data_IF_703713557238
#
_entry.id   IF_703713557238
#
_cell.length_a   1.000
_cell.length_b   1.000
_cell.length_c   1.000
_cell.angle_alpha   90.00
_cell.angle_beta   90.00
_cell.angle_gamma   90.00
#
_symmetry.space_group_name_H-M   'P 1'
#
loop_
_entity.id
_entity.type
_entity.pdbx_description
1 polymer ?
#
# COMPACT_ATOMS: atom_id res chain seq x y z
N UNK A 1 -10.49 -5.60 -28.38
CA UNK A 1 -10.71 -5.23 -27.20
C UNK A 1 -11.71 -5.41 -26.01
N UNK A 2 -11.50 -6.31 -25.54
CA UNK A 2 -12.88 -6.93 -23.93
C UNK A 2 -12.40 -5.45 -23.10
N UNK A 3 -12.76 -4.67 -22.87
CA UNK A 3 -13.02 -4.02 -21.78
C UNK A 3 -12.92 -4.18 -20.27
N UNK A 4 -12.06 -4.70 -20.20
CA UNK A 4 -12.31 -6.03 -19.11
C UNK A 4 -12.14 -4.92 -17.93
N UNK A 5 -11.16 -4.00 -17.47
CA UNK A 5 -11.34 -3.45 -16.78
C UNK A 5 -12.86 -2.73 -16.37
N UNK A 6 -13.43 -2.31 -17.11
CA UNK A 6 -15.10 -1.81 -16.94
C UNK A 6 -15.79 -3.04 -16.82
N UNK A 7 -15.64 -4.26 -17.70
CA UNK A 7 -16.81 -5.03 -17.00
C UNK A 7 -16.87 -5.90 -16.27
N UNK A 8 -15.58 -6.12 -15.63
CA UNK A 8 -14.89 -7.40 -14.68
C UNK A 8 -13.74 -6.76 -14.14
N UNK A 9 -13.50 -5.78 -13.30
CA UNK A 9 -12.00 -5.42 -12.66
C UNK A 9 -11.77 -6.81 -11.88
N UNK A 10 -12.65 -7.01 -11.15
CA UNK A 10 -11.60 -8.55 -10.45
C UNK A 10 -10.83 -9.39 -11.15
N UNK A 11 -11.74 -9.60 -12.76
CA UNK A 11 -10.97 -10.70 -13.31
C UNK A 11 -9.70 -10.22 -13.65
N UNK A 12 -10.00 -8.91 -14.12
CA UNK A 12 -8.80 -8.03 -15.26
C UNK A 12 -7.81 -8.21 -13.90
N UNK A 13 -7.92 -7.48 -12.62
CA UNK A 13 -6.94 -7.72 -11.76
C UNK A 13 -6.02 -8.75 -11.45
N UNK A 14 -6.71 -10.18 -11.93
CA UNK A 14 -6.17 -11.20 -11.32
C UNK A 14 -5.38 -12.10 -13.14
N UNK A 15 -6.19 -11.63 -14.09
CA UNK A 15 -5.38 -12.30 -14.99
C UNK A 15 -4.48 -11.22 -15.55
N UNK A 16 -4.39 -9.97 -14.56
CA UNK A 16 -3.44 -9.06 -15.28
C UNK A 16 -2.14 -9.57 -14.15
N UNK A 17 -2.41 -9.41 -12.83
CA UNK A 17 -0.47 -10.04 -11.85
C UNK A 17 -0.76 -11.66 -12.07
N UNK A 18 -1.48 -12.72 -13.03
CA UNK A 18 -0.56 -13.91 -13.34
C UNK A 18 -0.32 -13.60 -14.87
N UNK A 19 -0.93 -13.28 -15.80
CA UNK A 19 0.01 -12.90 -16.68
C UNK A 19 0.95 -12.48 -17.27
N UNK A 20 1.41 -11.32 -15.58
CA UNK A 20 2.84 -10.34 -15.83
C UNK A 20 3.54 -11.06 -14.50
N UNK A 21 3.21 -12.29 -14.08
CA UNK A 21 4.12 -13.27 -13.54
C UNK A 21 4.70 -12.69 -12.29
N UNK A 22 3.73 -12.01 -11.21
CA UNK A 22 4.07 -11.61 -10.20
C UNK A 22 3.68 -12.59 -8.87
N UNK A 23 3.10 -13.60 -8.97
CA UNK A 23 2.88 -14.37 -7.92
C UNK A 23 1.95 -15.69 -8.62
N UNK A 24 2.21 -16.85 -7.66
CA UNK A 24 1.24 -17.72 -7.99
C UNK A 24 0.53 -18.15 -7.09
N UNK A 25 -1.01 -19.17 -6.77
CA UNK A 25 -1.28 -19.73 -6.00
C UNK A 25 -0.99 -20.82 -5.09
N UNK A 26 -0.61 -20.16 -3.99
CA UNK A 26 -0.53 -21.81 -3.17
C UNK A 26 -1.84 -22.29 -2.67
N UNK A 27 -1.67 -24.07 -2.53
CA UNK A 27 -2.48 -24.86 -1.82
C UNK A 27 -2.96 -24.69 -1.08
N UNK A 28 -2.26 -23.47 -0.22
CA UNK A 28 -2.80 -23.24 1.23
C UNK A 28 -3.87 -21.76 0.62
N UNK A 29 -4.92 -22.17 1.61
CA UNK A 29 -6.48 -21.33 0.76
C UNK A 29 -5.98 -19.74 1.15
N UNK A 30 -5.88 -18.70 0.64
CA UNK A 30 -5.50 -17.56 0.79
C UNK A 30 -4.13 -17.22 0.63
N UNK A 31 -3.78 -17.67 0.50
CA UNK A 31 -1.91 -17.60 0.64
C UNK A 31 -1.48 -17.70 -1.11
N UNK A 32 -0.56 -16.97 -0.90
CA UNK A 32 0.44 -17.20 -2.53
C UNK A 32 1.43 -16.76 -2.60
N UNK A 33 2.07 -17.55 -3.20
CA UNK A 33 3.85 -17.23 -3.69
C UNK A 33 4.12 -15.82 -4.31
N UNK A 34 5.09 -15.16 -4.20
CA UNK A 34 5.48 -13.96 -4.71
C UNK A 34 6.46 -14.53 -5.53
N UNK A 35 6.11 -14.00 -6.60
CA UNK A 35 7.54 -14.24 -8.20
C UNK A 35 8.65 -13.06 -7.58
N UNK A 36 9.70 -13.39 -8.69
CA UNK A 36 10.89 -12.55 -8.30
C UNK A 36 10.22 -10.63 -8.96
N UNK A 37 9.51 -10.96 -10.06
CA UNK A 37 9.23 -9.06 -9.78
C UNK A 37 8.06 -8.65 -8.80
N UNK A 38 7.03 -9.59 -8.31
CA UNK A 38 6.42 -9.61 -7.47
C UNK A 38 7.05 -9.17 -6.36
N UNK A 39 8.16 -10.01 -6.02
CA UNK A 39 8.70 -9.36 -4.72
C UNK A 39 9.43 -8.81 -5.14
N UNK A 40 9.84 -7.79 -5.81
CA UNK A 40 11.68 -6.97 -5.85
C UNK A 40 10.52 -5.86 -5.72
N UNK A 41 9.57 -5.43 -6.04
CA UNK A 41 8.30 -4.46 -5.76
C UNK A 41 8.13 -4.36 -4.46
N UNK A 42 8.22 -5.07 -3.76
CA UNK A 42 8.07 -5.28 -2.43
C UNK A 42 9.22 -4.83 -1.74
N UNK A 43 10.51 -5.77 -2.13
CA UNK A 43 11.88 -4.70 -1.62
C UNK A 43 11.84 -3.39 -1.77
N UNK A 44 11.63 -2.76 -2.83
CA UNK A 44 11.47 -1.54 -3.47
C UNK A 44 10.66 -0.43 -2.03
N UNK A 45 9.79 -1.17 -2.22
CA UNK A 45 8.80 -0.29 -1.14
C UNK A 45 9.55 -0.41 0.41
N UNK A 46 9.80 -1.67 0.60
CA UNK A 46 10.85 -1.74 2.29
C UNK A 46 12.12 -1.07 2.23
N UNK A 47 12.72 -0.75 0.98
CA UNK A 47 13.84 -0.30 1.03
C UNK A 47 13.67 1.21 1.59
N UNK A 48 12.92 1.71 0.47
CA UNK A 48 12.43 3.03 0.83
C UNK A 48 11.64 3.94 2.60
N UNK A 49 10.71 2.93 2.69
CA UNK A 49 10.14 2.80 3.86
C UNK A 49 11.27 2.69 5.34
N UNK A 50 12.15 1.73 5.10
CA UNK A 50 13.24 1.54 5.98
C UNK A 50 14.12 2.42 6.21
N UNK A 51 14.49 3.13 5.22
CA UNK A 51 15.28 4.60 5.21
C UNK A 51 15.17 5.40 5.48
N UNK A 52 13.33 5.92 5.74
CA UNK A 52 13.01 7.14 6.25
C UNK A 52 12.49 6.22 7.93
N UNK A 53 12.55 5.16 7.94
CA UNK A 53 12.24 5.14 9.55
C UNK A 53 13.47 5.31 10.39
N UNK A 54 14.79 4.95 9.46
CA UNK A 54 15.77 5.19 10.22
C UNK A 54 16.62 6.49 10.42
N UNK A 55 15.57 7.60 9.07
CA UNK A 55 16.30 8.70 9.52
C UNK A 55 15.70 9.57 10.64
N UNK A 56 14.42 8.91 11.26
CA UNK A 56 13.86 9.07 12.22
C UNK A 56 14.24 8.51 13.66
N UNK A 57 15.29 7.53 13.63
CA UNK A 57 15.76 7.08 15.21
C UNK A 57 15.29 5.92 15.54
N UNK A 58 14.31 5.22 14.19
CA UNK A 58 13.77 3.38 14.60
C UNK A 58 14.61 3.07 14.26
N UNK A 59 15.05 1.83 14.95
CA UNK A 59 15.66 0.62 14.53
C UNK A 59 14.66 -0.76 14.60
N UNK A 60 15.16 -1.53 13.57
CA UNK A 60 14.79 -2.90 13.47
C UNK A 60 14.84 -3.94 14.50
N UNK A 61 13.77 -4.66 14.72
CA UNK A 61 13.47 -5.76 15.87
C UNK A 61 12.65 -7.05 15.46
N UNK A 62 13.15 -8.07 15.60
CA UNK A 62 11.86 -9.35 15.10
C UNK A 62 12.14 -9.84 16.56
N UNK A 63 10.44 -10.20 16.25
CA UNK A 63 10.01 -10.69 17.80
C UNK A 63 9.12 -12.25 17.38
N UNK A 64 9.13 -13.42 17.60
CA UNK A 64 8.23 -14.29 17.22
C UNK A 64 7.24 -14.56 16.57
N UNK A 65 6.74 -15.71 15.56
CA UNK A 65 5.87 -15.37 14.94
C UNK A 65 4.57 -16.50 16.08
N UNK A 66 4.80 -17.02 16.97
CA UNK A 66 3.89 -17.65 17.95
C UNK A 66 3.69 -16.60 19.07
N UNK A 67 2.06 -16.70 19.52
CA UNK A 67 1.85 -15.57 20.58
C UNK A 67 0.99 -16.58 21.52
N UNK A 68 1.29 -16.48 23.05
CA UNK A 68 0.99 -17.58 23.68
C UNK A 68 -0.80 -16.68 23.83
N UNK A 69 -1.83 -18.07 24.02
CA UNK A 69 -3.44 -17.79 24.10
C UNK A 69 -3.70 -16.73 25.28
N UNK A 70 -2.66 -17.02 26.45
CA UNK A 70 -2.94 -15.83 28.00
C UNK A 70 -2.15 -14.35 27.77
N UNK A 71 -1.48 -14.32 26.82
CA UNK A 71 -1.02 -12.94 26.21
C UNK A 71 -2.51 -11.98 25.42
N UNK A 72 -3.35 -12.89 24.83
CA UNK A 72 -4.59 -12.51 24.01
C UNK A 72 -5.51 -11.83 25.33
N UNK A 73 -5.64 -12.98 26.51
CA UNK A 73 -6.45 -12.50 27.64
C UNK A 73 -6.04 -11.16 28.75
N UNK A 74 -4.81 -10.80 28.05
CA UNK A 74 -4.67 -9.23 28.85
C UNK A 74 -5.57 -8.17 28.39
N UNK A 75 -5.88 -8.39 26.93
CA UNK A 75 -6.72 -7.19 26.66
C UNK A 75 -8.01 -7.58 25.60
N UNK A 76 -8.78 -7.64 26.47
CA UNK A 76 -9.88 -8.02 25.90
C UNK A 76 -10.97 -7.42 24.77
N UNK A 77 -10.92 -5.68 24.43
CA UNK A 77 -10.89 -5.31 23.36
C UNK A 77 -9.82 -5.37 22.11
N UNK A 78 -9.01 -5.53 22.28
CA UNK A 78 -8.15 -6.20 21.17
C UNK A 78 -8.51 -7.39 20.63
N UNK A 79 -8.66 -8.43 21.67
CA UNK A 79 -8.85 -10.00 21.42
C UNK A 79 -10.26 -10.16 20.67
N UNK A 80 -11.11 -9.47 21.00
CA UNK A 80 -13.08 -9.32 20.00
C UNK A 80 -12.89 -8.77 18.75
N UNK A 81 -11.51 -7.72 18.34
CA UNK A 81 -11.57 -7.71 16.80
C UNK A 81 -10.47 -8.68 15.96
N UNK A 82 -9.70 -9.80 17.11
CA UNK A 82 -9.31 -10.32 16.31
C UNK A 82 -9.47 -12.27 16.47
N UNK A 83 -10.10 -12.45 17.65
CA UNK A 83 -10.65 -14.01 17.79
C UNK A 83 -10.93 -14.62 16.48
N UNK A 84 -11.81 -14.46 15.78
CA UNK A 84 -12.65 -15.03 14.59
C UNK A 84 -11.63 -14.99 13.61
N UNK A 85 -10.30 -14.93 13.55
CA UNK A 85 -9.17 -15.17 12.50
C UNK A 85 -8.35 -15.29 13.00
N UNK A 86 -8.36 -16.46 13.96
CA UNK A 86 -6.70 -17.15 14.65
C UNK A 86 -6.47 -18.17 14.74
N UNK A 87 -5.35 -18.67 13.80
CA UNK A 87 -4.96 -19.95 13.33
C UNK A 87 -4.39 -20.62 14.73
N UNK A 88 -4.69 -21.40 14.96
CA UNK A 88 -4.22 -22.21 16.51
C UNK A 88 -2.75 -23.25 16.08
N UNK A 89 -1.77 -23.09 16.81
CA UNK A 89 -1.25 -24.18 17.21
C UNK A 89 -1.50 -25.05 18.10
N UNK A 90 -1.78 -26.25 18.49
CA UNK A 90 -2.29 -27.14 19.32
C UNK A 90 -1.31 -28.35 19.95
N UNK A 91 -0.35 -28.90 18.83
CA UNK A 91 0.72 -29.98 19.11
C UNK A 91 1.73 -29.81 18.19
N UNK A 92 2.76 -29.73 18.43
CA UNK A 92 4.42 -30.20 18.37
C UNK A 92 5.02 -31.17 18.56
N UNK A 93 5.46 -31.98 17.42
CA UNK A 93 6.25 -33.02 17.24
C UNK A 93 5.23 -34.21 17.68
N UNK A 94 4.51 -34.52 17.60
CA UNK A 94 3.32 -35.31 17.85
C UNK A 94 2.88 -35.31 19.54
N UNK A 95 2.93 -34.03 20.51
CA UNK A 95 2.96 -33.76 21.49
C UNK A 95 1.97 -32.63 21.64
N UNK A 96 1.19 -32.79 22.64
CA UNK A 96 0.05 -32.03 22.82
C UNK A 96 0.41 -30.55 23.53
N UNK A 97 0.20 -29.43 23.13
CA UNK A 97 1.30 -28.18 24.17
C UNK A 97 0.24 -28.03 25.10
N UNK A 98 1.32 -27.80 26.28
CA UNK A 98 0.43 -27.00 27.51
C UNK A 98 -0.58 -25.30 27.06
N UNK A 99 -0.37 -24.95 26.51
CA UNK A 99 -0.61 -23.90 26.25
C UNK A 99 -0.95 -24.11 24.50
N UNK A 100 -1.92 -23.19 24.00
CA UNK A 100 -2.22 -23.38 22.50
C UNK A 100 -1.61 -21.58 22.05
N UNK A 101 -0.62 -21.71 21.01
CA UNK A 101 -0.47 -20.63 20.03
C UNK A 101 -0.97 -19.69 19.14
N UNK A 102 -1.25 -18.53 18.99
CA UNK A 102 -1.60 -18.54 17.72
C UNK A 102 -0.57 -17.74 17.15
N UNK A 103 -0.72 -18.33 15.72
CA UNK A 103 -0.01 -17.55 14.49
C UNK A 103 -0.39 -15.98 14.56
N UNK A 104 0.48 -14.99 15.02
CA UNK A 104 0.60 -13.55 15.05
C UNK A 104 -0.52 -12.97 14.22
N UNK A 105 -1.91 -12.18 14.25
CA UNK A 105 -2.35 -11.87 13.91
C UNK A 105 -1.62 -10.05 12.98
N UNK A 106 -0.82 -9.75 14.62
CA UNK A 106 -0.16 -8.62 14.71
C UNK A 106 0.55 -8.52 16.29
N UNK A 107 1.42 -8.20 16.56
CA UNK A 107 2.33 -8.15 17.85
C UNK A 107 2.58 -7.47 18.56
N UNK A 108 1.29 -6.48 18.93
CA UNK A 108 1.20 -5.20 20.00
C UNK A 108 1.54 -6.47 21.62
N UNK A 109 0.85 -7.47 21.50
CA UNK A 109 0.61 -8.46 22.63
C UNK A 109 2.31 -9.13 23.24
N UNK A 110 3.10 -9.53 22.23
CA UNK A 110 4.15 -9.79 22.45
C UNK A 110 5.46 -9.23 22.79
N UNK A 111 5.02 -7.51 21.85
CA UNK A 111 5.85 -6.52 22.42
C UNK A 111 5.76 -5.94 23.43
N UNK A 112 4.20 -5.57 23.92
CA UNK A 112 3.94 -4.98 25.16
C UNK A 112 4.61 -5.95 26.15
N UNK A 113 4.52 -7.40 25.95
CA UNK A 113 4.77 -8.76 27.04
C UNK A 113 6.52 -8.19 27.07
N UNK A 114 7.67 -8.22 26.44
CA UNK A 114 9.10 -7.67 26.26
C UNK A 114 9.20 -6.17 26.55
N UNK A 115 8.06 -5.20 26.41
CA UNK A 115 8.29 -4.14 26.98
C UNK A 115 8.12 -3.79 28.12
N UNK A 116 7.54 -4.62 28.73
CA UNK A 116 7.40 -4.46 30.17
C UNK A 116 8.60 -4.84 30.77
N UNK A 117 9.46 -6.14 30.64
CA UNK A 117 11.28 -6.64 31.05
C UNK A 117 12.09 -5.10 30.51
N UNK A 118 12.12 -4.46 28.83
CA UNK A 118 13.23 -3.93 28.88
C UNK A 118 12.88 -2.24 29.63
N UNK A 119 11.96 -1.77 29.29
CA UNK A 119 11.38 -0.50 29.79
C UNK A 119 10.93 -0.42 31.35
N UNK A 120 12.57 0.52 32.16
CA UNK A 120 12.75 0.27 33.67
C UNK A 120 12.68 2.13 34.29
N UNK A 121 12.83 3.18 33.23
CA UNK A 121 13.38 4.35 33.70
C UNK A 121 12.77 5.05 32.69
N UNK A 122 12.83 6.25 32.82
CA UNK A 122 12.60 7.45 31.78
C UNK A 122 13.84 7.33 30.71
N UNK A 123 14.87 6.89 31.27
CA UNK A 123 16.40 6.44 30.07
C UNK A 123 16.09 5.87 29.03
N UNK A 124 15.17 4.45 29.14
CA UNK A 124 14.92 3.82 28.18
C UNK A 124 14.18 4.53 26.92
N UNK A 125 13.41 5.53 26.81
CA UNK A 125 12.54 6.07 26.84
C UNK A 125 13.46 7.27 25.53
N UNK A 126 12.58 7.39 24.61
CA UNK A 126 11.79 6.95 23.80
C UNK A 126 12.10 5.22 23.47
N UNK A 127 10.59 4.40 23.15
CA UNK A 127 11.43 3.34 22.04
C UNK A 127 10.78 3.35 21.09
N UNK A 128 11.81 3.24 20.10
CA UNK A 128 11.21 3.39 18.85
C UNK A 128 11.71 2.13 18.07
N UNK A 129 10.59 1.81 17.75
CA UNK A 129 11.11 0.09 16.98
C UNK A 129 10.67 -0.33 15.69
N UNK A 130 11.27 -1.06 15.11
CA UNK A 130 10.20 -1.38 13.96
C UNK A 130 10.33 -2.95 13.80
N UNK A 131 9.62 -3.79 13.22
CA UNK A 131 9.85 -5.02 12.48
C UNK A 131 9.35 -4.97 10.97
N UNK A 132 9.99 -5.89 10.34
CA UNK A 132 9.29 -6.70 8.76
C UNK A 132 9.01 -8.09 9.09
N UNK A 133 8.12 -8.24 8.90
CA UNK A 133 7.31 -9.75 8.99
C UNK A 133 6.19 -10.18 7.84
N UNK A 134 5.93 -10.86 8.47
CA UNK A 134 4.76 -12.09 7.75
C UNK A 134 3.66 -12.01 8.90
N UNK A 135 2.62 -11.82 8.64
CA UNK A 135 1.20 -12.00 9.54
C UNK A 135 0.20 -13.16 8.91
N UNK A 136 -0.58 -13.49 9.75
CA UNK A 136 -1.19 -14.40 9.83
C UNK A 136 -3.13 -14.18 9.90
N UNK A 137 -3.90 -14.20 9.31
CA UNK A 137 -5.14 -14.06 8.98
C UNK A 137 -6.19 -14.37 8.62
N UNK A 138 -6.74 -15.25 8.91
CA UNK A 138 -7.77 -16.48 8.49
C UNK A 138 -8.96 -15.92 7.73
N UNK A 139 -8.47 -15.15 7.01
CA UNK A 139 -9.74 -14.12 6.15
C UNK A 139 -10.65 -15.29 5.12
N UNK A 140 -11.78 -15.10 5.28
CA UNK A 140 -13.12 -15.58 4.57
C UNK A 140 -12.97 -15.25 2.82
N UNK A 141 -12.20 -13.98 2.50
CA UNK A 141 -12.39 -13.96 0.87
C UNK A 141 -11.26 -13.07 0.73
N UNK A 142 -10.55 -13.73 0.11
CA UNK A 142 -9.08 -13.20 -0.55
C UNK A 142 -9.06 -12.50 -1.51
N UNK A 143 -7.81 -11.43 -2.02
CA UNK A 143 -8.03 -11.32 -3.31
C UNK A 143 -6.62 -11.17 -3.14
N UNK A 144 -5.76 -11.70 -4.18
CA UNK A 144 -4.20 -11.19 -4.06
C UNK A 144 -3.93 -10.19 -3.40
N UNK A 145 -2.34 -9.98 -2.80
CA UNK A 145 -1.80 -9.15 -2.73
C UNK A 145 -2.97 -8.08 -1.44
N UNK A 146 -3.87 -7.88 -2.19
CA UNK A 146 -4.69 -6.91 -0.95
C UNK A 146 -5.87 -7.36 0.27
N UNK A 147 -6.03 -8.94 0.09
CA UNK A 147 -6.27 -9.51 1.05
C UNK A 147 -6.02 -10.59 0.79
N UNK A 148 -5.37 -11.33 1.56
CA UNK A 148 -4.54 -12.81 2.28
C UNK A 148 -4.27 -13.42 3.38
N UNK A 149 -4.70 -14.90 3.37
CA UNK A 149 -4.46 -14.91 4.97
C UNK A 149 -3.08 -14.87 5.36
N UNK A 150 -2.01 -15.22 4.38
CA UNK A 150 -0.31 -14.53 5.20
C UNK A 150 -0.49 -13.50 3.94
N UNK A 151 0.26 -12.39 4.87
CA UNK A 151 0.58 -11.40 4.00
C UNK A 151 1.86 -10.52 4.92
N UNK A 152 2.69 -10.55 3.35
CA UNK A 152 3.64 -9.39 4.30
C UNK A 152 3.57 -8.15 4.64
N UNK A 153 4.75 -8.12 5.97
CA UNK A 153 4.03 -6.05 6.12
C UNK A 153 5.52 -5.85 6.81
N UNK A 154 4.71 -4.42 7.09
CA UNK A 154 5.84 -3.68 8.03
C UNK A 154 4.42 -3.51 9.52
N UNK A 155 5.36 -2.93 11.07
CA UNK A 155 4.51 -3.01 12.35
C UNK A 155 5.73 -2.22 12.85
N UNK A 156 5.72 -1.48 13.29
CA UNK A 156 6.21 -0.53 14.27
C UNK A 156 5.67 0.31 15.44
N UNK A 157 6.16 0.36 16.95
CA UNK A 157 5.93 -0.09 17.91
C UNK A 157 6.41 0.38 18.62
N UNK A 158 6.04 1.95 19.49
CA UNK A 158 6.97 2.65 20.16
C UNK A 158 6.46 3.04 21.80
N UNK A 159 7.24 3.21 22.73
CA UNK A 159 6.81 3.94 23.96
C UNK A 159 7.53 4.95 24.33
N UNK A 160 6.55 6.17 24.70
CA UNK A 160 6.83 7.23 25.06
C UNK A 160 6.40 7.62 26.70
N UNK A 161 7.22 8.60 27.33
CA UNK A 161 7.06 9.04 28.19
C UNK A 161 5.55 9.81 28.87
N UNK A 162 4.87 10.47 27.84
CA UNK A 162 4.04 11.39 27.54
C UNK A 162 3.50 11.31 26.49
N UNK A 163 2.18 11.85 26.07
CA UNK A 163 1.17 11.63 24.82
C UNK A 163 1.06 12.79 23.74
N UNK A 164 2.26 13.71 23.98
CA UNK A 164 2.30 14.44 23.22
C UNK A 164 3.16 14.11 22.33
N UNK A 165 4.41 13.10 22.74
CA UNK A 165 5.54 12.67 21.84
C UNK A 165 4.64 11.43 21.34
N UNK A 166 4.26 10.71 21.79
CA UNK A 166 3.43 9.65 21.23
C UNK A 166 2.50 10.29 20.05
N UNK A 167 1.64 11.13 20.54
CA UNK A 167 0.86 11.94 18.86
C UNK A 167 1.98 12.07 17.76
N UNK A 168 3.05 12.55 18.39
CA UNK A 168 3.59 13.26 17.23
C UNK A 168 4.20 12.08 16.62
N UNK A 169 4.75 11.08 17.10
CA UNK A 169 5.32 10.01 16.57
C UNK A 169 4.37 9.47 15.26
N UNK A 170 2.90 9.46 16.23
CA UNK A 170 1.87 8.59 15.46
C UNK A 170 1.36 9.38 14.31
N UNK A 171 1.77 10.92 14.00
CA UNK A 171 1.42 11.81 13.00
C UNK A 171 2.45 12.07 11.96
N UNK A 172 4.09 11.66 12.52
CA UNK A 172 5.04 11.60 12.32
C UNK A 172 5.33 10.37 11.14
N UNK A 173 4.52 9.07 11.16
CA UNK A 173 4.68 7.68 10.84
C UNK A 173 3.45 8.04 9.53
N UNK A 174 2.18 8.74 10.20
CA UNK A 174 1.34 8.70 8.64
C UNK A 174 1.99 9.45 7.94
N UNK A 175 2.81 11.00 8.01
CA UNK A 175 3.10 11.23 6.99
C UNK A 175 3.97 10.73 6.37
N UNK A 176 5.19 9.99 6.75
CA UNK A 176 6.17 9.26 6.41
C UNK A 176 5.25 7.43 5.26
N UNK A 177 4.12 7.55 5.58
CA UNK A 177 3.69 6.66 4.86
C UNK A 177 2.68 7.19 3.31
N UNK A 178 2.16 8.74 3.95
CA UNK A 178 1.53 9.54 2.92
C UNK A 178 3.06 9.79 1.29
N UNK A 179 3.89 10.39 2.36
CA UNK A 179 5.20 10.32 1.07
C UNK A 179 5.61 9.13 0.43
N UNK A 180 5.52 8.76 1.44
CA UNK A 180 6.22 7.14 0.51
C UNK A 180 4.95 6.47 -0.74
N UNK A 181 3.80 6.67 -0.46
CA UNK A 181 2.61 6.55 -1.13
C UNK A 181 2.49 7.07 -2.41
N UNK A 182 2.82 8.76 -2.22
CA UNK A 182 2.69 9.31 -3.18
C UNK A 182 3.79 9.60 -4.01
N UNK A 183 5.14 9.73 -3.57
CA UNK A 183 5.79 9.52 -4.39
C UNK A 183 6.56 8.90 -4.68
N UNK A 184 6.92 7.66 -4.19
CA UNK A 184 7.38 6.22 -4.85
C UNK A 184 6.29 5.05 -5.40
N UNK A 185 5.36 5.60 -5.02
CA UNK A 185 4.00 4.46 -5.43
C UNK A 185 3.42 5.58 -6.91
N UNK A 186 3.02 6.52 -6.63
CA UNK A 186 2.31 7.71 -7.70
C UNK A 186 1.07 7.41 -7.46
N UNK A 187 1.13 6.98 -5.90
CA UNK A 187 -0.63 7.32 -5.80
C UNK A 187 -1.10 7.92 -4.67
N UNK A 188 -2.59 9.02 -5.48
CA UNK A 188 -2.65 10.28 -4.12
C UNK A 188 -3.32 9.45 -3.33
N UNK A 189 -3.38 10.41 -1.96
CA UNK A 189 -4.28 9.80 -0.71
C UNK A 189 -4.52 10.59 -0.51
N UNK A 190 -5.76 10.55 0.45
CA UNK A 190 -6.59 11.74 1.20
C UNK A 190 -6.13 10.61 2.70
N UNK A 191 -5.28 11.73 3.83
CA UNK A 191 -5.01 11.59 4.92
C UNK A 191 -5.70 12.28 6.04
N UNK A 192 -6.50 11.45 7.03
CA UNK A 192 -7.19 11.97 8.02
C UNK A 192 -7.62 10.54 9.13
N UNK A 193 -7.90 11.03 10.29
CA UNK A 193 -8.66 10.43 11.64
C UNK A 193 -9.88 9.13 11.41
N UNK A 194 -9.88 8.76 11.31
CA UNK A 194 -10.75 6.83 11.50
C UNK A 194 -11.53 7.56 12.42
N UNK A 195 -12.98 7.37 12.18
CA UNK A 195 -14.28 7.66 13.19
C UNK A 195 -14.26 6.36 13.97
N UNK A 196 -14.74 6.19 14.77
CA UNK A 196 -14.51 5.49 16.55
C UNK A 196 -14.90 3.80 15.94
N UNK A 197 -16.21 4.32 15.17
CA UNK A 197 -16.40 2.54 14.79
C UNK A 197 -15.55 1.97 13.96
N UNK A 198 -14.19 2.74 12.89
CA UNK A 198 -13.70 2.33 12.00
C UNK A 198 -12.12 2.33 12.73
N UNK A 199 -11.97 2.70 13.84
CA UNK A 199 -10.76 2.41 14.21
C UNK A 199 -9.96 0.87 15.06
N UNK A 200 -8.82 0.88 15.05
CA UNK A 200 -8.11 -0.02 15.58
C UNK A 200 -8.18 -0.29 16.83
N UNK A 201 -9.04 -1.69 17.45
CA UNK A 201 -9.30 -2.59 18.18
C UNK A 201 -8.49 -2.12 19.46
N UNK A 202 -8.11 -1.31 20.52
CA UNK A 202 -7.64 -1.28 21.76
C UNK A 202 -6.89 0.54 21.27
N UNK A 203 -6.67 1.08 19.89
CA UNK A 203 -6.59 2.33 19.83
C UNK A 203 -7.33 3.67 20.55
N UNK A 204 -6.54 4.50 20.79
CA UNK A 204 -7.50 5.77 21.52
C UNK A 204 -7.75 6.83 20.44
N UNK A 205 -6.66 7.08 19.08
CA UNK A 205 -7.09 7.27 17.80
C UNK A 205 -6.32 6.57 16.90
N UNK A 206 -7.11 6.32 15.63
CA UNK A 206 -6.29 5.50 14.31
C UNK A 206 -6.36 6.66 13.41
N UNK A 207 -5.27 7.08 12.53
CA UNK A 207 -5.32 7.89 11.37
C UNK A 207 -4.90 6.90 10.47
N UNK A 208 -5.25 7.16 8.93
CA UNK A 208 -4.99 6.36 7.74
C UNK A 208 -5.01 7.33 6.68
N UNK A 209 -4.00 7.20 5.72
CA UNK A 209 -4.40 7.23 4.10
C UNK A 209 -5.37 6.45 3.27
N UNK A 210 -5.99 7.01 2.85
CA UNK A 210 -6.98 6.34 1.91
C UNK A 210 -6.51 6.98 0.26
N UNK A 211 -6.20 5.41 -0.61
CA UNK A 211 -6.57 5.82 -1.65
C UNK A 211 -7.17 4.94 -2.72
N UNK A 212 -7.61 5.97 -3.96
CA UNK A 212 -9.16 5.23 -4.91
C UNK A 212 -8.43 4.48 -5.87
N UNK A 213 -8.98 2.94 -6.24
CA UNK A 213 -8.69 2.27 -6.94
C UNK A 213 -9.71 2.60 -7.98
N UNK A 214 -8.92 2.25 -9.39
CA UNK A 214 -9.92 2.54 -10.78
C UNK A 214 -11.12 1.86 -10.81
N UNK A 215 -11.67 1.21 -10.17
CA UNK A 215 -12.93 0.92 -10.12
C UNK A 215 -13.91 2.15 -8.93
N UNK A 216 -12.98 2.75 -8.18
CA UNK A 216 -13.56 3.63 -7.46
C UNK A 216 -13.47 3.34 -6.06
N UNK A 217 -13.49 2.37 -5.51
CA UNK A 217 -12.99 1.76 -3.97
C UNK A 217 -12.10 2.05 -3.82
N UNK A 218 -12.23 2.47 -2.44
CA UNK A 218 -10.97 2.70 -1.21
C UNK A 218 -9.74 1.36 -0.89
N UNK A 219 -9.07 1.80 -0.90
CA UNK A 219 -7.71 1.14 -0.53
C UNK A 219 -7.12 2.01 1.15
N UNK A 220 -7.10 1.36 2.33
CA UNK A 220 -6.39 2.12 3.53
C UNK A 220 -4.76 1.55 3.19
N UNK A 221 -4.24 2.50 2.69
CA UNK A 221 -3.05 2.44 2.44
C UNK A 221 -2.24 2.53 3.38
N UNK A 222 -2.08 2.88 4.48
CA UNK A 222 -1.36 2.57 5.72
C UNK A 222 -2.35 3.44 6.85
N UNK A 223 -2.12 3.30 7.86
CA UNK A 223 -2.53 3.59 9.28
C UNK A 223 -1.74 3.85 10.49
N UNK A 224 -1.63 4.70 11.55
CA UNK A 224 -1.08 4.92 12.52
C UNK A 224 -2.39 5.46 13.69
N UNK A 225 -1.67 4.68 14.75
CA UNK A 225 -2.50 4.34 15.80
C UNK A 225 -1.94 4.93 17.03
N UNK A 226 -2.44 6.01 17.77
CA UNK A 226 -2.19 6.62 18.85
C UNK A 226 -2.98 5.59 19.87
N UNK A 227 -2.62 4.61 20.62
CA UNK A 227 -2.65 3.38 21.94
C UNK A 227 -3.40 3.93 22.84
N UNK A 228 -2.89 5.33 23.59
CA UNK A 228 -2.44 5.51 25.00
C UNK A 228 -1.76 4.91 25.47
N UNK A 229 -2.14 4.48 26.90
CA UNK A 229 -1.47 3.95 28.28
C UNK A 229 -2.45 2.53 28.09
N UNK A 230 -3.34 2.07 27.32
CA UNK A 230 -4.10 0.72 27.53
C UNK A 230 -3.57 -0.58 27.58
N UNK A 231 -2.42 -0.28 26.67
CA UNK A 231 -1.39 -1.77 26.23
C UNK A 231 -0.65 -1.47 27.22
N UNK A 232 0.04 -0.32 27.82
CA UNK A 232 1.22 -0.17 28.72
C UNK A 232 0.42 -0.83 30.12
N UNK A 233 -1.13 -0.63 30.43
CA UNK A 233 -1.86 -1.05 31.49
C UNK A 233 -2.20 -2.58 31.77
N UNK A 234 -2.30 -2.91 30.52
CA UNK A 234 -2.47 -4.62 29.87
C UNK A 234 -1.28 -5.00 30.40
N UNK A 235 -0.40 -4.84 30.13
CA UNK A 235 1.04 -5.55 30.48
C UNK A 235 1.86 -5.09 31.06
N UNK A 236 1.54 -4.11 31.72
CA UNK A 236 2.63 -3.64 33.03
C UNK A 236 3.44 -2.94 32.56
N UNK A 237 3.20 -2.68 31.26
CA UNK A 237 4.60 -1.48 31.03
C UNK A 237 5.07 0.01 31.45
N UNK A 238 5.60 -0.08 32.52
CA UNK A 238 5.67 0.62 33.60
C UNK A 238 7.36 1.40 33.71
N UNK A 239 7.06 2.57 33.64
CA UNK A 239 8.91 3.25 33.68
C UNK A 239 8.93 4.35 35.40
N UNK A 240 10.14 4.30 35.65
CA UNK A 240 10.73 5.10 36.80
C UNK A 240 10.77 6.29 36.46
N UNK A 241 9.88 7.74 36.72
CA UNK A 241 10.00 9.06 36.11
C UNK A 241 10.71 9.76 36.96
N UNK A 242 11.21 11.03 36.21
CA UNK A 242 12.47 12.06 37.05
C UNK A 242 12.60 11.89 38.39
N UNK A 243 10.85 11.90 39.47
CA UNK A 243 10.50 12.06 40.38
C UNK A 243 10.23 11.12 41.54
N UNK A 244 11.11 9.86 40.60
CA UNK A 244 10.68 8.19 41.13
C UNK A 244 9.54 7.84 41.63
N UNK A 245 8.30 8.42 40.91
CA UNK A 245 7.11 7.58 40.82
C UNK A 245 7.10 6.68 39.27
N UNK A 246 6.68 5.27 39.57
CA UNK A 246 6.27 4.74 38.20
C UNK A 246 4.55 4.96 37.61
N UNK A 247 5.29 5.11 36.21
CA UNK A 247 3.97 6.01 35.23
C UNK A 247 4.20 4.70 34.17
N UNK A 248 2.89 4.75 33.63
CA UNK A 248 2.91 3.69 32.43
C UNK A 248 3.52 4.66 31.06
N UNK A 249 4.22 4.07 30.06
CA UNK A 249 4.41 4.40 28.92
C UNK A 249 3.29 4.71 27.89
N UNK A 250 3.03 5.82 27.28
CA UNK A 250 2.19 6.18 26.06
C UNK A 250 2.80 5.73 24.99
N UNK A 251 2.11 4.30 24.30
CA UNK A 251 2.39 3.64 23.24
C UNK A 251 1.77 4.21 21.65
N UNK A 252 2.13 3.83 21.01
CA UNK A 252 1.94 3.90 18.99
C UNK A 252 1.85 2.57 18.77
N UNK A 253 1.46 2.23 17.48
CA UNK A 253 1.29 1.40 16.23
C UNK A 253 1.31 1.48 15.08
N UNK A 254 1.73 1.58 13.83
CA UNK A 254 1.73 1.96 12.53
C UNK A 254 2.52 0.85 11.47
N UNK A 255 1.65 0.79 10.63
CA UNK A 255 1.69 -0.08 9.90
C UNK A 255 1.32 -0.07 7.97
N UNK A 256 1.91 -0.81 7.80
CA UNK A 256 1.69 -1.22 6.06
C UNK A 256 1.78 -2.48 5.40
N UNK A 257 1.28 -2.78 4.66
CA UNK A 257 1.57 -4.86 3.78
C UNK A 257 1.53 -4.55 2.15
N UNK A 258 2.10 -5.52 2.12
CA UNK A 258 1.70 -5.80 0.77
C UNK A 258 0.58 -5.38 -0.22
N UNK A 259 -0.73 -4.94 0.34
CA UNK A 259 -1.97 -4.32 -0.29
C UNK A 259 -1.18 -3.24 -1.01
N UNK A 260 0.07 -2.34 -0.35
CA UNK A 260 0.61 -1.13 -2.08
C UNK A 260 0.96 -1.75 -2.90
N UNK A 261 1.36 -3.23 -3.69
CA UNK A 261 1.40 -3.72 -4.69
C UNK A 261 0.09 -3.81 -5.61
N UNK A 262 -0.63 -4.26 -4.45
CA UNK A 262 -2.13 -4.47 -5.32
C UNK A 262 -2.65 -3.34 -5.49
N UNK A 263 -2.32 -2.10 -5.14
CA UNK A 263 -2.91 -0.53 -5.28
C UNK A 263 -2.34 0.00 -6.33
N UNK A 264 -0.70 -0.13 -6.24
CA UNK A 264 0.04 -0.06 -7.43
C UNK A 264 -0.79 -0.44 -8.80
N UNK A 265 -0.83 -1.64 -8.83
CA UNK A 265 -1.29 -2.50 -10.31
C UNK A 265 -2.89 -1.77 -10.04
N UNK A 266 -3.82 -1.46 -9.21
CA UNK A 266 -5.14 -1.38 -9.48
C UNK A 266 -5.51 0.51 -9.54
N UNK A 267 -4.13 1.07 -9.56
CA UNK A 267 -4.30 2.37 -9.58
C UNK A 267 -4.01 2.54 -11.51
N UNK A 268 -2.50 2.15 -11.79
CA UNK A 268 -2.18 2.57 -13.22
C UNK A 268 -1.94 1.64 -13.61
N UNK A 269 -2.70 0.76 -13.76
CA UNK A 269 -2.92 -0.73 -14.86
C UNK A 269 -3.83 -0.36 -15.56
N UNK A 270 -3.53 -0.73 -16.59
CA UNK A 270 -4.80 -0.80 -18.06
C UNK A 270 -4.89 -2.21 -18.98
N UNK A 271 -5.62 -1.72 -20.02
CA UNK A 271 -6.10 -3.69 -20.90
C UNK A 271 -5.12 -3.69 -21.41
N UNK A 272 -3.70 -3.24 -21.33
CA UNK A 272 -2.37 -3.51 -21.84
C UNK A 272 -1.52 -4.83 -21.00
N UNK A 273 -2.16 -4.72 -19.83
CA UNK A 273 -1.52 -4.81 -18.19
C UNK A 273 -0.98 -3.76 -17.39
N UNK A 274 0.24 -4.44 -16.39
CA UNK A 274 0.86 -3.47 -15.29
C UNK A 274 1.24 -2.17 -16.44
N UNK A 275 1.05 -0.77 -15.51
CA UNK A 275 1.87 0.13 -15.78
C UNK A 275 2.17 0.68 -14.39
N UNK A 276 3.44 0.12 -13.82
CA UNK A 276 4.32 0.57 -12.77
C UNK A 276 5.16 1.57 -12.53
N UNK A 277 5.32 2.19 -11.57
CA UNK A 277 5.65 3.45 -11.22
C UNK A 277 7.47 3.28 -11.43
N UNK A 278 8.48 4.58 -11.93
CA UNK A 278 9.59 3.91 -12.72
C UNK A 278 10.47 3.78 -11.53
N UNK A 279 9.69 4.01 -9.98
CA UNK A 279 10.53 4.30 -8.76
C UNK A 279 10.55 3.20 -8.23
N UNK A 280 9.82 2.01 -8.59
CA UNK A 280 9.17 0.88 -7.53
C UNK A 280 9.23 0.02 -8.61
N UNK A 281 9.15 0.06 -9.84
CA UNK A 281 9.51 -0.78 -11.11
C UNK A 281 10.80 -1.68 -11.10
N UNK A 282 10.84 -3.22 -11.24
CA UNK A 282 11.77 -4.41 -10.82
C UNK A 282 13.05 -3.56 -12.36
N UNK A 283 12.11 -3.58 -13.33
CA UNK A 283 12.69 -3.39 -14.41
C UNK A 283 12.94 -2.13 -14.89
N UNK A 284 12.83 -1.07 -14.81
CA UNK A 284 12.76 0.38 -15.50
C UNK A 284 12.91 0.74 -17.03
N UNK A 285 14.15 0.27 -17.75
CA UNK A 285 14.30 -0.03 -18.85
C UNK A 285 14.73 -1.24 -19.41
N UNK A 286 14.09 -1.63 -20.22
CA UNK A 286 14.51 -2.81 -21.48
C UNK A 286 14.96 -2.70 -22.54
N UNK A 287 15.76 -2.84 -23.21
CA UNK A 287 17.15 -3.09 -24.16
C UNK A 287 16.51 -3.94 -24.97
N UNK A 288 16.52 -3.87 -26.87
CA UNK A 288 15.80 -4.93 -27.37
C UNK A 288 16.43 -4.38 -28.74
N UNK A 289 17.12 -5.30 -29.62
CA UNK A 289 17.99 -5.41 -30.70
C UNK A 289 16.59 -5.71 -31.37
N UNK A 290 16.13 -4.84 -32.58
CA UNK A 290 15.28 -5.41 -33.62
C UNK A 290 15.44 -5.45 -35.04
N UNK A 291 15.17 -5.81 -35.84
CA UNK A 291 15.34 -6.18 -37.16
C UNK A 291 16.34 -7.67 -37.16
N UNK A 292 17.61 -7.62 -38.82
CA UNK A 292 18.18 -8.68 -38.56
C UNK A 292 19.80 -8.48 -38.41
N UNK A 293 19.26 -7.93 -36.39
CA UNK A 293 20.51 -7.49 -35.50
C UNK A 293 21.59 -8.57 -35.44
N UNK A 294 21.34 -10.00 -35.37
CA UNK A 294 22.07 -11.01 -35.53
C UNK A 294 23.14 -10.91 -36.61
N UNK A 295 22.79 -10.02 -37.76
CA UNK A 295 23.78 -10.15 -38.93
C UNK A 295 24.86 -8.60 -38.49
N UNK A 296 24.12 -7.84 -37.73
CA UNK A 296 25.21 -6.59 -37.27
C UNK A 296 25.50 -6.53 -35.99
N UNK A 297 26.61 -7.63 -35.76
CA UNK A 297 26.95 -7.12 -34.14
C UNK A 297 27.67 -5.69 -33.59
N UNK A 298 27.44 -4.53 -34.43
CA UNK A 298 27.68 -3.27 -33.61
C UNK A 298 26.25 -2.57 -32.83
N UNK A 299 25.19 -3.23 -33.08
CA UNK A 299 24.33 -2.90 -32.25
C UNK A 299 24.45 -3.80 -30.94
N UNK A 300 24.46 -4.85 -30.86
CA UNK A 300 24.63 -5.64 -29.50
C UNK A 300 25.97 -4.41 -28.87
N UNK A 301 26.74 -4.40 -29.29
CA UNK A 301 27.89 -3.80 -28.69
C UNK A 301 27.46 -1.98 -28.43
N UNK A 302 26.75 -1.45 -29.17
CA UNK A 302 25.81 -0.10 -29.09
C UNK A 302 24.97 -0.57 -27.55
N UNK A 303 23.99 -1.54 -27.45
CA UNK A 303 23.18 -1.80 -26.20
C UNK A 303 24.01 -1.93 -25.03
N UNK A 304 25.11 -2.84 -25.44
CA UNK A 304 26.09 -3.29 -23.73
C UNK A 304 26.71 -1.46 -23.58
N UNK A 305 26.72 -0.96 -24.41
CA UNK A 305 27.54 0.56 -24.07
C UNK A 305 26.37 1.27 -23.19
N UNK A 306 25.34 1.02 -24.16
CA UNK A 306 23.69 1.82 -23.30
C UNK A 306 23.39 0.98 -21.86
N UNK A 307 23.66 -0.01 -21.72
CA UNK A 307 23.22 -0.70 -20.61
C UNK A 307 24.43 -0.35 -19.65
N UNK A 308 25.52 -0.46 -20.05
CA UNK A 308 26.55 -0.38 -18.72
C UNK A 308 26.26 1.43 -18.69
N UNK A 309 26.19 2.30 -19.36
CA UNK A 309 25.54 3.74 -18.58
C UNK A 309 24.50 4.03 -17.86
N UNK A 310 23.42 3.49 -18.03
CA UNK A 310 22.24 3.31 -17.24
C UNK A 310 22.59 2.55 -15.71
N UNK A 311 23.08 1.61 -15.92
CA UNK A 311 23.59 0.55 -14.47
C UNK A 311 24.69 1.94 -13.74
N UNK A 312 25.43 2.46 -14.56
CA UNK A 312 26.54 2.88 -13.81
C UNK A 312 25.24 4.45 -13.29
N UNK A 313 24.44 5.08 -13.74
CA UNK A 313 23.56 5.93 -13.12
C UNK A 313 22.54 5.18 -11.97
N UNK A 314 22.64 4.02 -11.83
CA UNK A 314 21.45 3.25 -10.77
C UNK A 314 20.06 2.64 -11.71
N UNK A 315 20.25 2.94 -12.73
CA UNK A 315 18.96 2.35 -13.08
C UNK A 315 19.07 0.71 -13.84
N UNK A 316 17.73 0.56 -13.30
CA UNK A 316 17.34 -1.52 -13.36
C UNK A 316 16.94 -1.45 -14.58
N UNK A 317 17.92 -1.80 -15.92
CA UNK A 317 17.86 -2.29 -16.90
C UNK A 317 18.09 -3.81 -17.52
N UNK A 318 17.01 -3.75 -18.33
CA UNK A 318 17.26 -5.64 -18.44
C UNK A 318 17.53 -5.38 -20.06
N UNK A 319 18.12 -6.61 -20.68
CA UNK A 319 18.24 -6.72 -21.93
C UNK A 319 17.92 -8.12 -22.62
N UNK A 320 16.66 -7.70 -23.36
CA UNK A 320 16.10 -9.31 -24.40
C UNK A 320 16.84 -8.88 -25.89
N UNK A 321 17.48 -10.30 -26.19
CA UNK A 321 18.22 -10.77 -26.84
C UNK A 321 17.31 -11.90 -27.78
N UNK A 322 16.55 -12.13 -26.81
CA UNK A 322 16.16 -13.67 -27.22
C UNK A 322 15.27 -13.43 -28.51
N UNK A 323 15.46 -14.71 -29.06
CA UNK A 323 14.81 -15.14 -30.62
C UNK A 323 13.54 -15.21 -30.91
N UNK A 324 12.80 -14.26 -29.57
CA UNK A 324 11.30 -13.93 -30.28
C UNK A 324 11.12 -12.61 -30.98
N UNK A 325 9.83 -12.65 -31.48
CA UNK A 325 9.83 -11.66 -32.63
C UNK A 325 9.73 -10.43 -31.90
N UNK A 326 9.95 -9.43 -32.48
CA UNK A 326 10.26 -7.87 -31.57
C UNK A 326 8.65 -7.70 -30.93
N UNK A 327 7.20 -8.04 -32.00
CA UNK A 327 6.32 -7.61 -31.47
C UNK A 327 5.45 -8.49 -30.23
N UNK A 328 6.30 -9.45 -30.12
CA UNK A 328 6.08 -10.43 -28.49
C UNK A 328 6.66 -10.34 -27.62
N UNK A 329 8.01 -9.29 -27.84
CA UNK A 329 8.81 -8.87 -26.94
C UNK A 329 7.95 -7.40 -26.54
N UNK A 330 7.84 -6.69 -27.50
CA UNK A 330 7.18 -5.67 -27.29
C UNK A 330 5.43 -5.76 -26.23
N UNK A 331 4.77 -6.71 -26.51
CA UNK A 331 3.56 -7.35 -25.47
C UNK A 331 4.12 -7.77 -24.23
N UNK A 332 4.93 -8.32 -24.39
CA UNK A 332 5.64 -8.92 -23.43
C UNK A 332 6.21 -8.18 -22.13
N UNK A 333 6.88 -7.15 -22.63
CA UNK A 333 7.36 -5.96 -21.59
C UNK A 333 6.38 -4.78 -21.07
N UNK A 334 5.14 -4.58 -21.65
CA UNK A 334 4.28 -3.84 -21.75
C UNK A 334 3.38 -4.47 -21.02
N UNK A 335 2.92 -5.56 -21.15
CA UNK A 335 2.19 -6.59 -20.26
C UNK A 335 2.74 -6.46 -18.72
N UNK A 336 4.32 -6.74 -18.70
CA UNK A 336 4.52 -6.27 -17.59
C UNK A 336 5.14 -5.29 -16.69
N UNK A 337 4.53 -4.31 -17.81
CA UNK A 337 4.47 -2.32 -17.09
C UNK A 337 6.02 -2.40 -17.08
N UNK A 338 7.16 -2.29 -17.79
CA UNK A 338 8.32 -1.75 -17.69
C UNK A 338 8.23 -0.42 -18.23
N UNK A 339 8.63 0.49 -17.54
CA UNK A 339 8.70 2.07 -17.97
C UNK A 339 8.97 2.26 -18.93
N UNK A 340 10.22 2.23 -19.55
CA UNK A 340 10.55 2.45 -21.06
C UNK A 340 11.32 1.41 -21.48
N UNK A 341 10.81 1.16 -22.74
CA UNK A 341 11.18 0.27 -23.81
C UNK A 341 12.34 1.10 -24.81
N UNK A 342 13.32 0.45 -24.84
CA UNK A 342 14.71 0.98 -26.41
C UNK A 342 14.74 -0.05 -27.13
N UNK A 343 14.36 0.50 -28.18
CA UNK A 343 14.70 -0.55 -29.56
C UNK A 343 15.89 -0.14 -30.25
N UNK A 344 16.69 -0.78 -30.85
CA UNK A 344 17.71 -0.38 -31.60
C UNK A 344 18.05 -1.17 -33.07
N UNK A 345 17.66 -0.84 -33.90
CA UNK A 345 17.72 -1.71 -35.15
C UNK A 345 19.17 -1.22 -36.26
N UNK A 346 18.97 -1.48 -37.51
CA UNK A 346 20.03 -1.34 -38.24
C UNK A 346 19.88 -0.11 -38.77
N UNK A 347 18.61 0.11 -39.29
CA UNK A 347 18.31 1.66 -39.72
C UNK A 347 18.27 3.03 -38.22
N UNK A 348 18.33 2.44 -37.33
CA UNK A 348 18.36 3.61 -36.31
C UNK A 348 19.95 3.41 -36.24
N UNK A 349 20.79 2.51 -35.64
CA UNK A 349 22.06 2.50 -35.62
C UNK A 349 22.65 3.55 -36.74
N UNK A 350 22.46 3.13 -38.07
CA UNK A 350 22.87 4.05 -39.28
C UNK A 350 22.77 5.41 -38.98
N UNK A 351 21.45 5.80 -38.31
CA UNK A 351 21.14 7.47 -38.24
C UNK A 351 21.46 7.84 -36.54
N UNK A 352 22.45 7.31 -35.99
CA UNK A 352 22.93 7.44 -34.94
C UNK A 352 21.88 7.32 -33.73
N UNK A 353 20.37 7.11 -33.56
CA UNK A 353 19.80 7.24 -32.74
C UNK A 353 19.14 5.95 -32.11
N UNK A 354 18.25 5.68 -31.35
CA UNK A 354 17.33 4.86 -30.58
C UNK A 354 16.12 5.16 -30.67
N UNK A 355 14.82 4.03 -30.97
CA UNK A 355 14.02 4.35 -30.14
C UNK A 355 13.47 4.12 -29.22
N UNK A 356 12.88 5.01 -28.00
CA UNK A 356 12.05 5.35 -27.02
C UNK A 356 10.57 4.82 -27.24
N UNK A 357 10.10 4.34 -26.22
CA UNK A 357 8.97 3.85 -25.97
C UNK A 357 8.41 4.23 -24.76
N UNK A 358 8.06 4.95 -23.62
CA UNK A 358 7.50 5.07 -22.57
C UNK A 358 5.60 4.68 -22.39
N UNK A 359 5.58 3.54 -21.21
CA UNK A 359 4.61 2.59 -21.85
C UNK A 359 3.33 3.13 -20.91
N UNK A 360 2.93 4.26 -20.62
CA UNK A 360 2.09 5.19 -20.13
C UNK A 360 1.85 6.02 -21.29
N UNK A 361 2.31 6.51 -22.25
CA UNK A 361 2.29 7.08 -23.69
C UNK A 361 1.66 6.48 -25.18
N UNK A 362 1.04 6.81 -25.80
CA UNK A 362 0.79 6.47 -27.05
C UNK A 362 1.95 6.13 -28.19
N UNK A 363 2.81 7.50 -27.80
CA UNK A 363 3.97 7.97 -28.89
C UNK A 363 5.08 7.07 -28.70
N UNK A 364 6.17 7.40 -30.09
CA UNK A 364 7.58 7.13 -29.55
C UNK A 364 8.06 7.83 -30.21
N UNK A 365 9.51 8.12 -29.65
CA UNK A 365 10.21 9.68 -29.87
C UNK A 365 11.77 8.79 -30.05
N UNK A 366 12.34 9.54 -31.27
CA UNK A 366 13.83 9.07 -31.48
C UNK A 366 14.53 9.68 -30.58
N UNK A 367 16.01 9.10 -29.90
CA UNK A 367 16.40 9.88 -29.43
C UNK A 367 18.09 9.57 -29.80
N UNK A 368 19.12 10.78 -29.92
CA UNK A 368 20.38 10.22 -30.18
C UNK A 368 21.40 9.60 -29.45
N UNK A 369 21.78 8.89 -29.99
CA UNK A 369 22.76 7.67 -29.14
C UNK A 369 23.50 8.19 -27.99
N UNK A 370 24.46 9.30 -28.35
CA UNK A 370 25.13 10.35 -27.46
C UNK A 370 24.62 10.39 -26.48
N UNK A 371 23.25 11.08 -25.91
CA UNK A 371 22.24 11.80 -25.07
C UNK A 371 21.08 10.49 -24.54
N UNK A 372 21.41 9.39 -24.71
CA UNK A 372 20.30 8.15 -24.52
C UNK A 372 19.79 8.06 -22.99
N UNK A 373 21.24 7.81 -21.97
CA UNK A 373 20.78 7.25 -20.91
C UNK A 373 20.28 8.83 -20.15
N UNK A 374 20.68 10.16 -20.41
CA UNK A 374 20.08 11.40 -20.14
C UNK A 374 18.49 10.96 -20.15
N UNK A 375 18.40 11.12 -21.51
CA UNK A 375 17.31 11.31 -21.82
C UNK A 375 16.14 10.12 -21.13
N UNK A 376 16.34 8.54 -21.28
CA UNK A 376 15.91 7.90 -20.20
C UNK A 376 15.64 8.20 -18.72
N UNK A 377 16.68 8.66 -18.19
CA UNK A 377 16.86 8.84 -17.01
C UNK A 377 15.75 10.12 -16.75
N UNK A 378 15.23 11.20 -17.83
CA UNK A 378 14.33 12.02 -17.66
C UNK A 378 12.87 12.03 -17.81
N UNK A 379 12.85 10.35 -19.33
CA UNK A 379 11.75 10.02 -19.17
C UNK A 379 11.06 9.25 -18.06
N UNK A 380 11.91 8.41 -17.65
CA UNK A 380 11.75 7.39 -16.13
C UNK A 380 10.81 8.70 -14.92
N UNK A 381 11.77 10.16 -14.99
CA UNK A 381 11.07 11.30 -14.35
C UNK A 381 10.16 11.65 -14.51
N UNK A 382 10.01 12.05 -15.80
CA UNK A 382 8.71 12.63 -16.26
C UNK A 382 7.48 11.58 -15.97
N UNK A 383 7.91 10.61 -16.27
CA UNK A 383 6.51 9.32 -16.29
C UNK A 383 6.09 9.11 -14.46
N UNK A 384 7.11 9.14 -13.43
CA UNK A 384 6.78 9.19 -12.39
C UNK A 384 5.57 10.62 -11.98
N UNK A 385 5.99 11.56 -12.48
CA UNK A 385 5.45 12.87 -12.33
C UNK A 385 3.71 12.75 -13.08
N UNK A 386 4.03 12.27 -14.36
CA UNK A 386 2.32 12.03 -15.01
C UNK A 386 1.91 11.12 -14.45
N UNK A 387 2.23 9.50 -14.15
CA UNK A 387 1.62 8.88 -12.86
C UNK A 387 0.97 9.66 -12.18
N UNK A 388 1.49 10.31 -11.32
CA UNK A 388 0.47 10.94 -10.01
C UNK A 388 -0.29 12.07 -10.53
N UNK A 389 -0.10 12.59 -11.01
CA UNK A 389 -0.74 13.88 -11.88
C UNK A 389 -2.31 13.31 -12.19
N UNK A 390 -2.21 11.45 -13.21
CA UNK A 390 -3.22 11.61 -13.90
C UNK A 390 -3.94 10.67 -12.50
N UNK A 391 -3.51 10.04 -11.76
CA UNK A 391 -4.54 9.56 -10.70
C UNK A 391 -4.84 10.34 -9.59
N UNK A 392 -4.16 11.55 -9.12
CA UNK A 392 -4.48 12.77 -8.92
C UNK A 392 -6.09 13.24 -9.57
N UNK A 393 -5.86 13.32 -10.96
CA UNK A 393 -7.41 14.05 -12.01
C UNK A 393 -8.23 12.69 -12.02
N UNK A 394 -7.83 11.62 -11.73
CA UNK A 394 -9.00 10.61 -12.08
C UNK A 394 -9.52 10.39 -10.20
N UNK A 395 -8.51 10.54 -9.08
CA UNK A 395 -9.44 10.54 -8.16
C UNK A 395 -10.43 12.03 -8.00
N UNK A 396 -9.86 12.81 -7.93
CA UNK A 396 -10.53 14.08 -8.06
C UNK A 396 -12.15 14.45 -8.77
N UNK A 397 -11.47 13.23 -10.03
CA UNK A 397 -13.24 13.80 -10.95
C UNK A 397 -13.82 12.67 -10.40
N UNK A 398 -13.15 11.55 -9.50
CA UNK A 398 -14.67 10.66 -8.74
C UNK A 398 -14.91 11.01 -7.70
N UNK A 399 -14.21 12.41 -6.49
CA UNK A 399 -14.73 12.48 -5.68
C UNK A 399 -15.83 14.06 -5.63
N UNK A 400 -16.80 13.76 -5.14
CA UNK A 400 -17.83 14.35 -5.03
C UNK A 400 -18.51 14.97 -3.97
N UNK A 401 -18.51 16.38 -3.71
CA UNK A 401 -19.02 17.22 -2.80
C UNK A 401 -20.58 17.90 -2.18
N UNK A 402 -21.30 17.18 -3.52
CA UNK A 402 -22.53 17.60 -4.10
C UNK A 402 -23.45 16.58 -3.57
N UNK A 403 -23.11 15.97 -2.37
CA UNK A 403 -24.14 14.60 -1.80
C UNK A 403 -24.30 15.04 -0.45
N UNK A 404 -25.23 15.30 -0.13
CA UNK A 404 -25.80 16.56 1.11
C UNK A 404 -26.92 15.01 1.92
N UNK A 405 -26.97 14.31 1.88
CA UNK A 405 -28.20 13.87 2.09
C UNK A 405 -28.12 11.79 2.00
N UNK A 406 -28.92 10.92 2.73
CA UNK A 406 -28.64 9.69 2.05
C UNK A 406 -29.22 9.67 1.06
N UNK A 407 -30.77 10.40 0.77
CA UNK A 407 -31.25 10.07 0.19
C UNK A 407 -31.00 9.93 -1.49
N UNK A 408 -30.19 11.55 -1.51
CA UNK A 408 -28.88 11.73 -2.76
C UNK A 408 -28.15 11.00 -3.09
N UNK A 409 -27.22 10.61 -1.51
CA UNK A 409 -26.17 9.15 -1.81
C UNK A 409 -27.00 8.28 -2.58
N UNK A 410 -28.56 7.48 -2.71
CA UNK A 410 -28.84 5.84 -3.25
C UNK A 410 -29.13 6.68 -4.58
N UNK A 411 -29.40 7.87 -4.72
CA UNK A 411 -29.82 8.34 -5.79
C UNK A 411 -28.12 8.51 -7.36
N UNK A 412 -27.42 9.34 -6.10
CA UNK A 412 -26.15 8.93 -6.87
C UNK A 412 -25.62 7.65 -7.67
N UNK A 413 -25.82 6.59 -6.63
CA UNK A 413 -25.47 5.66 -6.43
C UNK A 413 -25.95 4.83 -7.40
N UNK A 414 -27.44 4.90 -7.69
CA UNK A 414 -28.29 4.30 -8.73
C UNK A 414 -27.78 5.07 -10.25
N UNK A 415 -27.89 6.09 -10.37
CA UNK A 415 -27.65 6.43 -11.63
C UNK A 415 -26.35 6.51 -11.97
N UNK A 416 -25.17 6.46 -11.40
CA UNK A 416 -24.01 5.75 -11.50
C UNK A 416 -23.72 4.53 -12.20
N UNK A 417 -24.60 3.78 -11.54
CA UNK A 417 -24.98 2.08 -12.10
C UNK A 417 -25.58 2.24 -13.06
N UNK A 418 -26.76 2.75 -13.87
CA UNK A 418 -27.35 2.77 -14.43
C UNK A 418 -26.62 3.41 -15.65
N UNK A 419 -25.92 4.62 -15.61
CA UNK A 419 -25.06 4.90 -16.49
C UNK A 419 -23.80 4.08 -16.72
N UNK A 420 -23.57 3.15 -16.17
CA UNK A 420 -22.19 2.51 -15.68
C UNK A 420 -20.99 3.08 -15.49
N UNK A 421 -20.85 4.39 -14.95
CA UNK A 421 -20.14 5.24 -14.52
C UNK A 421 -19.58 4.68 -12.58
N UNK A 422 -18.73 5.37 -12.13
CA UNK A 422 -17.89 4.69 -10.93
C UNK A 422 -19.13 5.71 -10.24
N UNK A 423 -19.42 4.96 -9.02
CA UNK A 423 -20.05 6.26 -8.18
C UNK A 423 -18.83 7.26 -7.09
N UNK A 424 -17.60 6.61 -7.11
CA UNK A 424 -16.74 7.98 -6.58
C UNK A 424 -17.09 7.27 -5.00
N UNK A 425 -16.64 8.72 -4.33
CA UNK A 425 -16.19 8.62 -3.09
C UNK A 425 -16.94 9.83 -2.81
N UNK A 426 -17.32 10.44 -1.77
CA UNK A 426 -18.70 11.00 -1.20
C UNK A 426 -18.12 11.97 -0.11
N UNK A 427 -18.13 13.28 -0.43
CA UNK A 427 -17.93 14.40 1.04
C UNK A 427 -18.76 14.22 1.71
N UNK A 428 -19.07 14.10 2.96
CA UNK A 428 -20.36 14.26 3.97
C UNK A 428 -19.88 14.95 5.02
N UNK A 429 -21.61 15.80 5.38
CA UNK A 429 -21.30 15.81 6.73
C UNK A 429 -21.84 14.48 7.69
N UNK A 430 -21.31 14.25 8.78
CA UNK A 430 -21.25 12.91 10.16
C UNK A 430 -21.63 13.71 11.19
N UNK A 431 -22.61 13.49 12.08
CA UNK A 431 -22.93 14.04 13.31
C UNK A 431 -22.32 13.18 14.82
N UNK A 432 -21.34 12.29 14.31
CA UNK A 432 -20.46 11.48 15.50
C UNK A 432 -21.00 10.79 15.90
N UNK A 433 -22.26 10.22 15.44
CA UNK A 433 -23.21 8.89 15.90
C UNK A 433 -23.09 8.02 14.91
N UNK A 434 -22.37 6.58 15.62
CA UNK A 434 -21.87 5.04 14.82
C UNK A 434 -23.30 4.70 14.37
N UNK A 435 -24.78 4.79 15.07
CA UNK A 435 -25.97 4.66 14.22
C UNK A 435 -26.04 5.32 12.69
N UNK A 436 -26.16 6.61 12.73
CA UNK A 436 -25.63 6.78 11.56
C UNK A 436 -24.66 6.77 10.18
N UNK A 437 -23.34 5.70 10.92
CA UNK A 437 -22.68 5.33 9.83
C UNK A 437 -23.19 4.22 9.30
N UNK A 438 -23.82 3.12 10.40
CA UNK A 438 -24.49 1.72 10.22
C UNK A 438 -25.69 1.70 9.56
N UNK A 439 -26.47 2.60 9.31
CA UNK A 439 -27.33 3.19 8.56
C UNK A 439 -26.67 3.00 7.12
N UNK A 440 -25.75 4.36 7.19
CA UNK A 440 -25.46 4.40 5.74
C UNK A 440 -24.92 3.24 4.89
N UNK A 441 -24.07 2.26 5.71
CA UNK A 441 -23.75 1.33 5.79
C UNK A 441 -24.24 0.47 4.88
N UNK A 442 -25.74 -0.19 6.04
CA UNK A 442 -26.47 -0.61 5.67
C UNK A 442 -27.28 -0.87 4.55
N UNK A 443 -27.84 0.47 4.11
CA UNK A 443 -27.99 1.07 2.43
C UNK A 443 -27.80 1.12 1.14
N UNK A 444 -26.31 1.77 1.50
CA UNK A 444 -25.53 2.04 0.55
C UNK A 444 -24.21 0.92 0.15
N UNK A 445 -23.72 0.48 1.59
CA UNK A 445 -22.76 -0.15 1.48
C UNK A 445 -21.13 0.78 1.22
N UNK A 446 -21.95 2.12 1.64
CA UNK A 446 -20.64 3.05 1.77
C UNK A 446 -20.16 2.53 3.06
N UNK A 447 -19.24 3.25 3.69
CA UNK A 447 -18.24 3.20 4.63
C UNK A 447 -17.43 4.22 4.87
N UNK A 448 -17.58 4.98 6.22
CA UNK A 448 -16.66 6.20 6.40
C UNK A 448 -14.96 6.00 6.27
N UNK A 449 -14.38 6.51 5.48
CA UNK A 449 -12.62 6.46 4.92
C UNK A 449 -11.94 7.09 6.21
N UNK A 450 -11.97 8.27 6.09
CA UNK A 450 -11.73 8.84 7.05
C UNK A 450 -12.59 10.53 7.35
N UNK A 451 -11.84 10.93 8.41
CA UNK A 451 -12.13 12.29 8.58
C UNK A 451 -11.09 13.03 8.37
N UNK A 452 -11.01 14.09 7.04
CA UNK A 452 -9.40 14.37 6.50
C UNK A 452 -9.05 15.79 6.99
N UNK A 453 -7.93 15.62 6.79
CA UNK A 453 -6.95 17.09 7.48
C UNK A 453 -8.00 18.09 7.04
N UNK A 454 -7.70 17.84 5.66
CA UNK A 454 -7.82 19.12 4.77
C UNK A 454 -8.64 18.87 3.85
N UNK A 455 -10.11 18.66 4.19
CA UNK A 455 -11.22 18.61 3.28
C UNK A 455 -11.18 19.76 2.16
N UNK A 456 -11.92 19.17 0.76
CA UNK A 456 -11.89 20.32 -0.26
C UNK A 456 -13.15 21.43 0.51
N UNK A 457 -13.81 20.71 0.84
CA UNK A 457 -15.42 21.38 1.82
C UNK A 457 -15.44 21.07 2.63
N UNK A 458 -16.04 22.05 3.33
CA UNK A 458 -16.88 21.73 4.83
C UNK A 458 -18.71 21.52 5.01
N UNK A 459 -18.72 20.59 5.50
CA UNK A 459 -20.11 20.20 5.76
C UNK A 459 -20.62 20.36 6.94
N UNK A 460 -21.78 20.77 7.11
CA UNK A 460 -22.78 20.89 8.37
C UNK A 460 -23.93 20.78 9.05
N UNK A 461 -24.57 19.67 7.86
CA UNK A 461 -25.43 18.79 7.64
C UNK A 461 -25.07 17.03 7.58
N UNK A 462 -25.41 16.24 8.66
CA UNK A 462 -25.31 14.81 9.01
C UNK A 462 -26.06 14.17 7.61
N UNK A 463 -25.22 13.51 6.88
CA UNK A 463 -25.91 12.92 5.32
C UNK A 463 -26.74 11.91 5.99
N UNK A 464 -27.24 11.23 7.10
CA UNK A 464 -28.17 10.41 7.17
C UNK A 464 -29.58 10.98 8.05
N UNK A 465 -29.33 11.63 9.40
CA UNK A 465 -30.31 12.15 9.99
C UNK A 465 -30.20 13.69 10.29
N UNK A 466 -29.82 14.25 9.00
CA UNK A 466 -30.18 16.10 9.19
C UNK A 466 -30.17 16.64 10.07
N UNK A 467 -29.96 16.34 11.26
CA UNK A 467 -29.08 17.06 12.27
C UNK A 467 -27.22 17.88 11.90
N UNK A 468 -27.22 19.06 13.01
CA UNK A 468 -25.49 19.34 12.93
C UNK A 468 -24.66 18.64 12.73
N UNK A 469 -24.08 18.59 11.69
CA UNK A 469 -22.74 17.83 11.21
C UNK A 469 -21.49 18.05 12.05
N UNK A 470 -20.89 17.28 13.13
CA UNK A 470 -19.63 17.40 13.87
C UNK A 470 -18.61 17.38 13.04
N UNK A 471 -18.41 16.55 12.20
CA UNK A 471 -17.17 16.12 11.41
C UNK A 471 -17.65 16.37 9.76
N UNK A 472 -16.52 16.63 8.86
CA UNK A 472 -16.92 16.26 7.12
C UNK A 472 -16.42 15.16 6.71
N UNK A 473 -16.47 14.05 6.32
CA UNK A 473 -16.10 12.76 6.26
C UNK A 473 -16.12 11.87 4.85
N UNK A 474 -14.92 11.71 4.26
CA UNK A 474 -15.17 10.54 3.16
C UNK A 474 -15.78 9.34 3.40
N UNK A 475 -16.90 9.23 2.57
CA UNK A 475 -17.75 7.69 2.20
C UNK A 475 -17.16 7.51 1.03
N UNK A 476 -17.04 5.83 1.42
CA UNK A 476 -16.53 5.66 -0.34
C UNK A 476 -17.09 3.74 -0.02
N UNK A 477 -17.36 3.11 -0.88
CA UNK A 477 -17.27 1.49 -0.93
C UNK A 477 -15.69 0.84 -0.79
N UNK A 478 -15.50 -0.07 0.04
CA UNK A 478 -13.79 -0.03 -0.02
C UNK A 478 -13.51 -1.53 -0.16
N UNK A 479 -12.75 -2.53 -0.12
CA UNK A 479 -12.40 -3.37 -0.44
C UNK A 479 -11.79 -4.60 0.77
#
# INVERSE_FOLDING_TARGET
>A
MTNQQKNDFTSWYIDTIQKADLMDYTPVRGCIAFKPDGYEIWEHIQAEMDRRFKETGHRNAYFPMLIPESFFQKEKDHIEGFSPELPWVTEAAGEKLEERLALRPTSETMIGHLYSDWIKSYRDLPVLINQWANVFRWEKKTLPFIRTSEFLWQEGHTAHVDEEEARTETMQMLNIYKEVVEDLLAIPVYDGQKTPSERFAGAVDTYSIEAMMRDGKAVQAGTSHYLGTKFAEAFDIKYLNKENKHEFVHTTSWGTSTRLIGSVIMVHGDEQGLVLPPRVAPTQVVLIPVGPWKKNPEIMEKLDEVYAELKAKGIRVRLDDSDQSPGYKFNEWELKGVPVRVELGPRDLENNQVILKARDEEEKVSVDLPTVADCIEGALNTMQTRLLEKARAFRDKHSHTHVDSLAQLTTHIADSTESGEIPGWILAGWCGNDACEEQVKKETKFTTRNIPFNPPATKSTCINCGQEAKHTVWFGRAY
#
